data_IF_346855723592
#
_entry.id   IF_346855723592
#
_cell.length_a   1.000
_cell.length_b   1.000
_cell.length_c   1.000
_cell.angle_alpha   90.00
_cell.angle_beta   90.00
_cell.angle_gamma   90.00
#
_symmetry.space_group_name_H-M   'P 1'
#
loop_
_entity.id
_entity.type
_entity.pdbx_description
1 polymer ?
#
# COMPACT_ATOMS: atom_id res chain seq x y z
N UNK A 1 1.73 19.59 -0.51
CA UNK A 1 2.91 18.50 -0.68
C UNK A 1 2.79 17.64 0.30
N UNK A 2 2.67 16.95 0.31
CA UNK A 2 2.32 15.40 0.84
C UNK A 2 3.93 14.39 0.79
N UNK A 3 4.62 14.48 0.23
CA UNK A 3 5.53 13.95 -0.10
C UNK A 3 6.36 13.88 1.30
N UNK A 4 6.76 14.69 1.58
CA UNK A 4 7.46 14.59 3.58
C UNK A 4 6.94 13.11 4.41
N UNK A 5 4.81 13.15 4.09
CA UNK A 5 4.50 12.99 4.61
C UNK A 5 4.25 11.27 4.21
N UNK A 6 4.91 11.25 3.00
CA UNK A 6 4.58 9.62 2.65
C UNK A 6 5.95 8.67 2.90
N UNK A 7 6.75 9.31 3.43
CA UNK A 7 8.31 8.88 3.39
C UNK A 7 8.37 8.62 5.05
N UNK A 8 7.38 8.91 5.71
CA UNK A 8 7.31 9.05 6.97
C UNK A 8 6.32 7.80 7.79
N UNK A 9 5.31 7.57 6.81
CA UNK A 9 3.93 6.59 6.94
C UNK A 9 4.76 5.62 6.42
N UNK A 10 5.85 5.45 4.99
CA UNK A 10 5.94 3.93 4.25
C UNK A 10 7.28 3.31 5.16
N UNK A 11 7.08 2.45 5.88
CA UNK A 11 8.26 1.73 6.59
C UNK A 11 8.84 0.97 5.82
N UNK A 12 8.05 0.40 4.69
CA UNK A 12 8.68 -0.42 4.06
C UNK A 12 8.19 -0.52 2.28
N UNK A 13 9.29 -0.51 1.18
CA UNK A 13 9.45 -0.12 0.07
C UNK A 13 9.11 -1.12 -0.78
N UNK A 14 9.98 -2.49 -0.09
CA UNK A 14 10.08 -3.54 -0.86
C UNK A 14 10.13 -4.99 0.46
N UNK A 15 9.59 -6.14 -0.53
CA UNK A 15 9.22 -7.56 0.45
C UNK A 15 8.22 -7.38 1.32
N UNK A 16 7.61 -6.18 1.22
CA UNK A 16 6.87 -6.21 2.60
C UNK A 16 5.51 -7.30 2.76
N UNK A 17 4.75 -7.01 3.99
CA UNK A 17 3.91 -8.46 4.84
C UNK A 17 2.41 -7.77 3.26
N UNK A 18 1.68 -8.48 2.71
CA UNK A 18 0.53 -8.11 2.48
C UNK A 18 -0.08 -6.90 3.11
N UNK A 19 -0.41 -7.80 4.33
CA UNK A 19 -1.19 -6.52 5.86
C UNK A 19 -0.54 -4.97 5.90
N UNK A 20 0.81 -5.09 5.41
CA UNK A 20 1.32 -3.31 5.07
C UNK A 20 0.36 -2.93 4.12
N UNK A 21 0.55 -3.52 2.68
CA UNK A 21 -0.22 -3.00 2.00
C UNK A 21 -1.60 -2.71 1.75
N UNK A 22 -2.31 -3.62 2.69
CA UNK A 22 -3.75 -3.73 2.96
C UNK A 22 -3.97 -1.95 4.12
N UNK A 23 -2.75 -2.24 5.22
CA UNK A 23 -3.52 -0.80 5.97
C UNK A 23 -2.95 0.42 5.08
N UNK A 24 -1.97 0.30 3.91
CA UNK A 24 -1.70 1.42 3.24
C UNK A 24 -3.07 1.99 2.39
N UNK A 25 -3.65 1.11 1.63
CA UNK A 25 -4.83 0.81 1.27
C UNK A 25 -5.72 1.68 2.17
N UNK A 26 -5.87 1.20 3.13
CA UNK A 26 -6.98 1.42 3.86
C UNK A 26 -7.09 3.26 4.05
N UNK A 27 -5.99 3.31 4.67
CA UNK A 27 -5.86 4.81 5.29
C UNK A 27 -5.40 5.86 3.89
N UNK A 28 -6.14 5.36 2.57
CA UNK A 28 -6.04 6.07 1.50
C UNK A 28 -4.68 6.26 0.58
N UNK A 29 -3.68 5.76 0.91
CA UNK A 29 -2.38 6.05 0.40
C UNK A 29 -2.29 5.24 -1.07
N UNK A 30 -2.47 4.13 -1.18
CA UNK A 30 -3.21 3.45 -2.49
C UNK A 30 -3.91 3.97 -3.70
N UNK A 31 -3.23 4.18 -4.50
CA UNK A 31 -4.09 4.60 -6.11
C UNK A 31 -4.54 3.34 -6.90
N UNK A 32 -3.60 2.08 -6.81
CA UNK A 32 -3.54 1.01 -7.46
C UNK A 32 -2.88 -0.27 -7.19
N UNK A 33 -3.34 -1.28 -7.41
CA UNK A 33 -3.10 -2.87 -7.18
C UNK A 33 -2.43 -3.71 -8.23
N UNK A 34 -1.78 -3.96 -8.85
CA UNK A 34 -0.93 -5.23 -9.86
C UNK A 34 -0.58 -6.47 -8.71
N UNK A 35 -0.15 -7.45 -9.84
CA UNK A 35 0.20 -8.93 -9.22
C UNK A 35 1.28 -8.70 -9.95
N UNK A 36 2.80 -9.11 -9.45
CA UNK A 36 3.74 -9.53 -10.74
C UNK A 36 3.85 -11.35 -10.01
N UNK A 37 4.61 -12.03 -11.30
CA UNK A 37 4.67 -13.33 -10.51
C UNK A 37 6.56 -12.93 -10.18
N UNK A 38 6.34 -13.98 -9.28
CA UNK A 38 7.72 -14.18 -8.78
C UNK A 38 8.69 -15.76 -9.26
N UNK A 39 9.54 -15.81 -9.09
CA UNK A 39 10.43 -16.90 -9.93
C UNK A 39 9.41 -18.26 -9.76
N UNK A 40 9.02 -18.82 -9.20
CA UNK A 40 8.03 -19.61 -9.07
C UNK A 40 6.75 -18.97 -9.64
N UNK A 41 6.13 -20.11 -10.33
CA UNK A 41 5.10 -19.75 -11.03
C UNK A 41 3.53 -19.64 -10.01
N UNK A 42 3.45 -20.33 -8.97
CA UNK A 42 2.54 -20.27 -7.90
C UNK A 42 2.75 -19.34 -6.94
N UNK A 43 3.99 -18.62 -6.96
CA UNK A 43 4.38 -17.45 -5.91
C UNK A 43 4.22 -16.31 -7.00
N UNK A 44 2.99 -15.11 -6.32
CA UNK A 44 3.04 -13.85 -6.91
C UNK A 44 3.13 -12.99 -5.70
N UNK A 45 3.90 -11.97 -6.08
CA UNK A 45 4.03 -10.45 -5.10
C UNK A 45 2.85 -9.55 -5.57
N UNK A 46 2.53 -8.56 -4.70
CA UNK A 46 1.77 -7.32 -4.77
C UNK A 46 2.47 -6.26 -5.40
N UNK A 47 2.08 -5.03 -6.58
CA UNK A 47 3.14 -3.98 -6.15
C UNK A 47 1.81 -3.31 -6.04
N UNK A 48 1.37 -1.92 -5.39
CA UNK A 48 0.99 -1.03 -5.36
C UNK A 48 1.28 0.11 -5.89
N UNK A 49 0.65 1.14 -6.14
CA UNK A 49 0.69 2.20 -6.35
C UNK A 49 0.45 3.78 -5.65
N UNK A 50 1.07 4.58 -5.27
CA UNK A 50 1.14 5.32 -4.40
C UNK A 50 0.20 6.49 -4.73
N UNK A 51 -0.13 7.14 -3.87
CA UNK A 51 -0.81 8.73 -4.36
C UNK A 51 -0.07 9.88 -4.74
N UNK A 52 1.48 9.78 -4.80
CA UNK A 52 2.71 10.52 -4.89
C UNK A 52 3.15 9.90 -6.27
N UNK A 53 2.52 9.04 -6.75
CA UNK A 53 3.17 7.96 -7.46
C UNK A 53 4.44 6.50 -7.27
N UNK A 54 5.15 7.12 -6.28
CA UNK A 54 5.76 5.95 -5.65
C UNK A 54 4.87 4.21 -5.71
N UNK A 55 5.80 3.28 -5.28
CA UNK A 55 5.44 2.09 -5.72
C UNK A 55 6.12 1.34 -4.12
N UNK A 56 5.08 0.10 -3.35
CA UNK A 56 5.85 -0.36 -2.64
C UNK A 56 4.89 -1.92 -3.37
N UNK A 57 5.71 -3.12 -2.41
CA UNK A 57 5.62 -4.34 -3.24
C UNK A 57 5.73 -4.97 -1.83
N UNK A 58 5.19 -6.55 -2.22
CA UNK A 58 5.22 -7.31 -1.03
C UNK A 58 6.08 -8.37 -0.94
N UNK A 59 6.05 -8.97 -0.46
CA UNK A 59 7.02 -10.53 -0.35
C UNK A 59 6.52 -11.67 -1.29
N UNK A 60 7.30 -12.50 -1.94
CA UNK A 60 6.35 -13.44 -2.43
C UNK A 60 5.45 -14.82 -1.71
N UNK A 61 3.75 -14.32 -2.14
CA UNK A 61 3.43 -15.01 -1.71
C UNK A 61 2.51 -16.27 -2.26
N UNK A 62 1.83 -17.16 -1.72
CA UNK A 62 1.34 -18.31 -2.32
C UNK A 62 0.03 -17.30 -3.44
N UNK A 63 0.06 -17.91 -4.82
CA UNK A 63 -1.01 -17.19 -5.49
C UNK A 63 -2.66 -16.77 -5.02
N UNK A 64 -2.97 -18.00 -4.24
CA UNK A 64 -4.11 -17.84 -3.84
C UNK A 64 -3.86 -16.47 -2.55
N UNK A 65 -3.72 -16.62 -1.58
CA UNK A 65 -3.43 -15.11 -0.54
C UNK A 65 -3.12 -13.82 -1.39
N UNK A 66 -2.29 -13.85 -2.24
CA UNK A 66 -2.63 -12.58 -3.24
C UNK A 66 -3.86 -12.48 -3.87
N UNK A 67 -4.45 -13.07 -4.19
CA UNK A 67 -5.78 -12.98 -4.90
C UNK A 67 -6.80 -12.50 -3.57
N UNK A 68 -6.63 -13.02 -2.68
CA UNK A 68 -7.35 -12.42 -1.13
C UNK A 68 -7.07 -11.16 -1.18
N UNK A 69 -5.80 -10.77 -0.54
CA UNK A 69 -5.35 -9.64 -0.70
C UNK A 69 -5.50 -8.49 -1.61
N UNK A 70 -5.06 -8.74 -2.64
CA UNK A 70 -5.88 -7.78 -3.83
C UNK A 70 -7.37 -7.29 -3.63
N UNK A 71 -8.45 -8.19 -3.59
CA UNK A 71 -9.78 -8.19 -3.25
C UNK A 71 -10.29 -7.11 -2.21
N UNK A 72 -9.42 -7.55 -0.93
CA UNK A 72 -9.28 -6.36 0.20
C UNK A 72 -8.69 -5.17 -0.15
N UNK A 73 -7.61 -4.91 -0.95
CA UNK A 73 -6.69 -3.80 -1.16
C UNK A 73 -7.69 -2.83 -1.99
N UNK A 74 -8.14 -3.19 -3.61
CA UNK A 74 -9.45 -2.96 -3.68
C UNK A 74 -10.46 -2.25 -3.74
N UNK A 75 -11.18 -3.29 -2.41
CA UNK A 75 -12.08 -2.71 -1.33
C UNK A 75 -12.12 -1.45 -0.64
N UNK A 76 -10.56 -1.62 -0.14
CA UNK A 76 -10.21 -0.32 0.59
C UNK A 76 -9.77 0.83 0.25
N UNK A 77 -9.24 0.87 -1.41
CA UNK A 77 -9.41 2.13 -2.45
C UNK A 77 -10.89 2.52 -2.40
N UNK A 78 -11.48 1.71 -2.96
CA UNK A 78 -12.63 2.63 -3.01
C UNK A 78 -13.36 3.00 -1.82
N UNK A 79 -13.33 2.36 -0.92
CA UNK A 79 -13.91 3.31 0.48
C UNK A 79 -13.26 4.59 1.01
N UNK A 80 -11.79 4.48 0.67
CA UNK A 80 -11.07 5.59 0.78
C UNK A 80 -11.34 6.54 0.20
N UNK A 81 -11.60 6.57 -1.62
CA UNK A 81 -12.26 7.53 -2.48
C UNK A 81 -13.41 7.95 -1.79
N UNK A 82 -14.11 6.83 -1.76
CA UNK A 82 -15.68 7.50 -1.47
C UNK A 82 -15.81 8.56 -0.20
N UNK A 83 -14.75 8.41 1.12
CA UNK A 83 -14.86 8.89 2.06
C UNK A 83 -13.74 10.21 1.81
N UNK A 84 -12.86 10.69 0.97
CA UNK A 84 -11.71 11.09 0.96
C UNK A 84 -10.51 11.48 2.05
N UNK A 85 -10.40 10.02 2.56
CA UNK A 85 -9.46 9.83 3.24
C UNK A 85 -8.51 10.08 3.29
N UNK A 86 -7.54 10.55 1.97
CA UNK A 86 -5.96 11.09 2.32
C UNK A 86 -6.45 12.58 2.24
N UNK A 87 -7.56 13.16 2.12
CA UNK A 87 -7.75 14.58 2.23
C UNK A 87 -8.11 15.06 3.65
N UNK A 88 -8.38 14.08 4.49
CA UNK A 88 -8.30 13.79 6.29
C UNK A 88 -7.59 13.63 7.33
N UNK A 89 -6.33 13.13 6.10
CA UNK A 89 -4.66 13.12 6.36
C UNK A 89 -4.30 13.88 7.30
N UNK A 90 -3.98 14.11 8.84
CA UNK A 90 -3.55 15.21 9.65
C UNK A 90 -2.42 14.99 10.23
N UNK A 91 -1.33 15.69 10.13
CA UNK A 91 -0.17 15.43 10.95
C UNK A 91 -0.02 16.12 12.31
N UNK A 92 -0.45 15.66 13.15
CA UNK A 92 -0.01 16.32 14.51
C UNK A 92 1.01 16.56 15.18
N UNK A 93 2.12 16.00 15.11
CA UNK A 93 3.52 16.41 15.32
C UNK A 93 4.57 15.72 14.40
N UNK A 94 5.51 16.58 13.75
CA UNK A 94 6.30 15.93 13.25
C UNK A 94 7.46 15.52 14.07
N UNK A 95 7.90 14.00 14.63
CA UNK A 95 8.91 13.94 15.18
C UNK A 95 9.96 14.76 14.95
N UNK A 96 10.70 15.18 16.01
CA UNK A 96 12.10 15.98 15.78
C UNK A 96 12.75 14.80 15.60
N UNK A 97 13.88 14.59 14.06
CA UNK A 97 14.82 14.19 14.33
C UNK A 97 15.98 14.92 14.66
N UNK A 98 16.36 14.14 15.84
CA UNK A 98 17.44 15.25 16.37
C UNK A 98 18.40 14.40 16.24
#
# INVERSE_FOLDING_TARGET
MLGPLVDQLIRCREDCTLRHLESLAMIGLVQDVEEEVCTHSRFKRIKVRLFDGGFVSSACYFEEEVKQSIVIIRTYINIAKENNAIGKLQIVKLAKSD
#
